data_IF_085495479602
#
_entry.id   IF_085495479602
#
_cell.length_a   1.000
_cell.length_b   1.000
_cell.length_c   1.000
_cell.angle_alpha   90.00
_cell.angle_beta   90.00
_cell.angle_gamma   90.00
#
_symmetry.space_group_name_H-M   'P 1'
#
loop_
_entity.id
_entity.type
_entity.pdbx_description
1 polymer ?
#
# COMPACT_ATOMS: atom_id res chain seq x y z
N UNK A 1 -7.18 -13.14 -8.91
CA UNK A 1 -6.71 -12.00 -8.26
C UNK A 1 -5.33 -12.03 -7.75
N UNK A 2 -4.25 -11.43 -7.81
CA UNK A 2 -2.68 -11.41 -7.22
C UNK A 2 -2.99 -10.25 -6.31
N UNK A 3 -2.54 -10.57 -5.27
CA UNK A 3 -1.74 -9.43 -4.00
C UNK A 3 -1.06 -8.90 -4.71
N UNK A 4 -0.61 -7.41 -4.25
CA UNK A 4 0.26 -7.03 -4.92
C UNK A 4 0.69 -5.37 -4.01
N UNK A 5 2.11 -5.07 -3.68
CA UNK A 5 2.51 -4.43 -3.21
C UNK A 5 2.64 -2.63 -3.40
N UNK A 6 2.05 -1.94 -3.67
CA UNK A 6 2.84 -0.33 -3.83
C UNK A 6 3.01 0.67 -3.21
N UNK A 7 3.66 1.32 -3.46
CA UNK A 7 4.22 2.63 -3.40
C UNK A 7 2.82 3.48 -2.90
N UNK A 8 2.11 4.66 -2.16
CA UNK A 8 1.70 5.60 -2.43
C UNK A 8 1.77 7.19 -1.54
N UNK A 9 1.95 7.97 -2.03
CA UNK A 9 1.48 9.70 -1.48
C UNK A 9 0.66 9.68 -1.11
N UNK A 10 0.07 10.41 -0.43
CA UNK A 10 -0.81 11.61 0.56
C UNK A 10 -1.72 11.66 -0.61
N UNK A 11 -1.21 11.97 -2.28
CA UNK A 11 -2.51 12.62 -2.76
C UNK A 11 -2.74 11.43 -3.53
N UNK A 12 -2.07 10.03 -3.44
CA UNK A 12 -2.80 8.65 -3.73
C UNK A 12 -3.85 8.42 -2.60
N UNK A 13 -3.71 8.67 -2.03
CA UNK A 13 -4.41 8.22 -0.77
C UNK A 13 -5.72 9.22 -1.02
N UNK A 14 -5.52 10.51 -0.69
CA UNK A 14 -6.48 11.30 -1.24
C UNK A 14 -7.47 10.72 -2.23
N UNK A 15 -7.27 10.33 -3.25
CA UNK A 15 -7.74 10.22 -4.59
C UNK A 15 -8.62 8.58 -4.29
N UNK A 16 -7.84 7.67 -2.81
CA UNK A 16 -8.92 6.62 -2.82
C UNK A 16 -9.80 7.42 -2.08
N UNK A 17 -9.55 8.05 -0.92
CA UNK A 17 -10.52 8.39 0.06
C UNK A 17 -11.67 9.24 -0.60
N UNK A 18 -11.27 9.41 -2.26
CA UNK A 18 -12.66 10.56 -2.83
C UNK A 18 -13.14 9.18 -3.72
N UNK A 19 -12.79 7.87 -3.78
CA UNK A 19 -13.17 6.73 -4.32
C UNK A 19 -13.10 6.47 -5.53
N UNK A 20 -11.60 7.69 -6.32
CA UNK A 20 -10.64 7.17 -7.19
C UNK A 20 -9.98 6.22 -7.40
N UNK A 21 -9.93 5.42 -8.63
CA UNK A 21 -8.82 4.40 -8.70
C UNK A 21 -7.42 5.22 -8.65
N UNK A 22 -6.26 4.58 -8.33
CA UNK A 22 -5.17 4.66 -7.84
C UNK A 22 -4.53 3.97 -9.17
N UNK A 23 -3.41 4.42 -10.09
CA UNK A 23 -2.20 3.48 -10.66
C UNK A 23 -0.71 3.59 -9.98
N UNK A 24 -0.63 2.85 -9.27
CA UNK A 24 1.02 2.86 -8.42
C UNK A 24 1.58 1.90 -9.12
N UNK A 25 2.97 2.28 -8.88
CA UNK A 25 4.18 1.36 -9.45
C UNK A 25 4.21 -0.06 -8.19
N UNK A 26 3.69 -1.20 -8.48
CA UNK A 26 3.46 -2.67 -7.96
C UNK A 26 4.87 -3.56 -7.40
N UNK A 27 5.05 -4.12 -6.45
CA UNK A 27 5.53 -5.05 -6.27
C UNK A 27 4.41 -6.47 -6.44
N UNK A 28 5.03 -7.52 -6.78
CA UNK A 28 4.44 -8.70 -6.59
C UNK A 28 5.36 -9.95 -5.96
N UNK A 29 4.99 -10.59 -5.19
CA UNK A 29 5.81 -11.07 -4.36
C UNK A 29 6.24 -12.35 -5.49
N UNK A 30 6.98 -13.38 -4.95
CA UNK A 30 8.02 -14.18 -5.78
C UNK A 30 6.45 -15.76 -5.74
N UNK A 31 5.97 -15.76 -3.80
CA UNK A 31 4.88 -16.59 -4.26
C UNK A 31 4.27 -16.27 -2.67
N UNK A 32 3.44 -16.96 -2.32
CA UNK A 32 2.27 -16.41 -1.05
C UNK A 32 3.02 -17.00 0.28
N UNK A 33 4.25 -17.20 0.42
CA UNK A 33 5.25 -17.63 1.24
C UNK A 33 5.68 -16.38 2.11
N UNK A 34 5.03 -16.15 3.43
CA UNK A 34 5.11 -15.10 4.57
C UNK A 34 6.79 -14.34 3.97
N UNK A 35 7.93 -14.89 4.03
CA UNK A 35 9.07 -14.16 3.29
C UNK A 35 9.25 -13.49 2.23
N UNK A 36 8.51 -14.31 1.51
CA UNK A 36 8.17 -13.32 -0.18
C UNK A 36 7.73 -12.07 -0.11
N UNK A 37 6.34 -12.37 0.94
CA UNK A 37 5.31 -11.54 1.09
C UNK A 37 5.50 -10.15 2.02
N UNK A 38 6.68 -10.55 2.84
CA UNK A 38 7.19 -9.46 3.33
C UNK A 38 8.98 -9.18 2.56
N UNK A 39 9.49 -9.56 1.98
CA UNK A 39 10.24 -8.91 0.72
C UNK A 39 9.73 -8.13 -0.08
N UNK A 40 8.51 -8.43 -0.89
CA UNK A 40 8.04 -7.30 -1.93
C UNK A 40 7.65 -6.08 -0.73
N UNK A 41 7.07 -6.51 0.16
CA UNK A 41 6.40 -5.01 0.72
C UNK A 41 7.46 -4.03 1.53
N UNK A 42 8.41 -4.74 1.91
CA UNK A 42 9.62 -4.30 2.03
C UNK A 42 10.47 -3.36 1.08
N UNK A 43 10.79 -4.06 -0.42
CA UNK A 43 10.55 -3.56 -1.62
C UNK A 43 9.53 -1.99 -2.09
N UNK A 44 8.63 -2.32 -1.73
CA UNK A 44 7.62 -1.58 -1.96
C UNK A 44 8.12 0.38 -1.13
N UNK A 45 8.58 -0.38 0.68
CA UNK A 45 7.95 0.98 1.18
C UNK A 45 9.99 1.53 0.83
N UNK A 46 10.34 1.25 -0.31
CA UNK A 46 11.63 1.97 -0.49
C UNK A 46 11.24 2.96 -1.70
N UNK A 47 9.94 2.77 -2.34
CA UNK A 47 9.76 3.74 -3.15
C UNK A 47 8.92 4.86 -2.84
N UNK A 48 7.99 5.07 -1.74
CA UNK A 48 7.00 6.04 -1.08
C UNK A 48 6.67 5.83 0.60
N UNK A 49 6.74 6.74 1.07
CA UNK A 49 5.95 6.65 2.43
C UNK A 49 4.79 5.43 3.10
N UNK A 50 3.64 5.81 1.83
CA UNK A 50 3.02 4.51 2.60
C UNK A 50 2.79 3.25 1.89
N UNK A 51 3.15 1.81 1.80
CA UNK A 51 2.63 0.22 1.04
C UNK A 51 1.52 0.31 1.19
N UNK A 52 0.48 0.02 -0.05
CA UNK A 52 -0.57 0.06 0.03
C UNK A 52 -0.33 -1.64 -0.23
N UNK A 53 -1.42 -2.69 0.26
CA UNK A 53 -1.51 -4.25 0.35
C UNK A 53 -3.02 -4.34 -0.19
N UNK A 54 -3.02 -4.77 -1.78
CA UNK A 54 -4.04 -4.73 -2.28
C UNK A 54 -4.42 -6.06 -3.20
N UNK A 55 -5.47 -6.43 -3.44
CA UNK A 55 -5.73 -7.56 -4.18
C UNK A 55 -6.29 -7.18 -5.77
N UNK A 56 -6.11 -7.93 -6.31
CA UNK A 56 -6.28 -6.90 -8.11
C UNK A 56 -6.14 -8.49 -9.13
N UNK A 57 -6.51 -8.09 -9.96
CA UNK A 57 -6.79 -9.11 -11.24
C UNK A 57 -5.70 -9.37 -11.71
N UNK A 58 -4.79 -8.06 -12.37
CA UNK A 58 -3.37 -8.64 -12.52
C UNK A 58 -2.56 -7.26 -11.96
N UNK A 59 -0.99 -7.37 -11.93
CA UNK A 59 -0.33 -6.21 -11.62
C UNK A 59 -0.16 -4.45 -12.43
N UNK A 60 -0.82 -4.68 -13.54
CA UNK A 60 -1.80 -3.33 -14.29
C UNK A 60 -3.15 -2.90 -13.65
N UNK A 61 -3.61 -3.25 -13.04
CA UNK A 61 -5.28 -3.03 -12.45
C UNK A 61 -4.81 -2.04 -11.83
N UNK A 62 -5.78 -0.96 -11.82
CA UNK A 62 -5.55 0.32 -10.52
C UNK A 62 -6.31 -0.21 -9.80
N UNK A 63 -5.78 0.24 -8.35
CA UNK A 63 -6.00 0.06 -7.30
C UNK A 63 -7.57 0.25 -6.69
N UNK A 64 -8.01 -0.13 -6.09
CA UNK A 64 -9.64 1.18 -5.56
C UNK A 64 -9.32 0.43 -4.31
N UNK A 65 -10.46 1.51 -3.29
CA UNK A 65 -9.92 1.32 -1.34
C UNK A 65 -10.78 0.12 -1.41
N UNK A 66 -12.08 -0.59 -2.55
CA UNK A 66 -12.54 -1.70 -2.35
C UNK A 66 -11.71 -3.14 -2.10
N UNK A 67 -10.19 -3.23 -3.06
CA UNK A 67 -9.44 -3.87 -3.06
C UNK A 67 -7.91 -3.38 -2.23
N UNK A 68 -8.17 -2.82 -1.40
CA UNK A 68 -7.35 -2.37 -0.25
C UNK A 68 -7.48 -3.49 0.91
N UNK A 69 -6.31 -4.28 1.24
CA UNK A 69 -6.57 -4.81 2.38
C UNK A 69 -5.73 -4.51 3.52
N UNK A 70 -4.79 -3.47 3.11
CA UNK A 70 -3.91 -2.94 4.65
C UNK A 70 -3.21 -1.58 4.12
N UNK A 71 -2.51 -0.79 4.85
CA UNK A 71 -1.76 0.26 4.32
C UNK A 71 -0.54 -0.20 5.75
N UNK A 72 0.58 0.03 4.97
CA UNK A 72 1.72 -0.06 5.99
C UNK A 72 2.59 0.92 5.46
N UNK A 73 3.21 1.89 6.92
CA UNK A 73 3.65 3.14 7.03
C UNK A 73 5.07 3.40 7.99
N UNK A 74 6.26 3.62 7.86
CA UNK A 74 7.40 3.85 8.72
C UNK A 74 6.95 4.81 9.89
N UNK A 75 6.66 4.84 11.14
CA UNK A 75 6.11 6.27 11.43
C UNK A 75 7.14 6.65 12.57
N UNK A 76 8.22 5.86 12.76
CA UNK A 76 9.08 6.83 13.59
C UNK A 76 10.63 6.78 13.10
N UNK A 77 10.97 6.27 11.90
CA UNK A 77 12.05 6.14 10.73
C UNK A 77 12.80 5.10 10.90
N UNK A 78 12.27 3.95 11.92
CA UNK A 78 13.45 2.96 12.54
C UNK A 78 12.97 1.68 11.19
N UNK A 79 12.40 1.87 10.38
CA UNK A 79 12.58 0.56 9.19
C UNK A 79 11.56 0.32 9.53
N UNK A 80 11.14 -0.06 10.68
CA UNK A 80 9.69 -1.45 10.84
C UNK A 80 7.79 -0.62 10.80
N UNK A 81 7.34 -1.15 10.15
CA UNK A 81 6.47 -0.78 9.05
C UNK A 81 5.12 -1.15 10.15
N UNK A 82 4.29 -0.10 10.91
CA UNK A 82 3.26 -0.69 11.28
C UNK A 82 2.03 -0.71 10.36
N UNK A 83 1.26 -1.61 10.85
CA UNK A 83 0.10 -2.50 10.06
C UNK A 83 -1.50 -1.23 10.09
N UNK A 84 -1.80 -0.44 8.83
CA UNK A 84 -3.27 -0.21 9.16
C UNK A 84 -4.21 -0.87 8.51
N UNK A 85 -5.77 -0.66 8.56
CA UNK A 85 -6.68 -1.56 8.14
C UNK A 85 -7.16 -0.68 6.90
N UNK A 86 -8.08 -0.92 5.83
CA UNK A 86 -8.56 -0.27 5.10
C UNK A 86 -9.61 0.73 5.40
N UNK A 87 -9.76 1.09 6.54
CA UNK A 87 -11.22 1.83 7.32
C UNK A 87 -10.51 3.24 7.94
N UNK A 88 -8.74 3.05 8.13
CA UNK A 88 -7.81 3.93 9.08
C UNK A 88 -7.25 4.46 8.11
N UNK A 89 -7.50 4.30 6.50
CA UNK A 89 -7.10 5.73 5.57
C UNK A 89 -7.40 7.10 6.19
N UNK A 90 -8.23 7.67 6.18
CA UNK A 90 -8.11 8.93 6.87
C UNK A 90 -7.18 9.02 8.02
N UNK A 91 -6.94 8.28 8.87
CA UNK A 91 -5.74 8.20 10.12
C UNK A 91 -4.46 8.21 9.59
N UNK A 92 -4.54 7.38 8.20
CA UNK A 92 -3.16 7.31 7.39
C UNK A 92 -2.58 8.30 7.15
N UNK A 93 -3.73 9.17 6.05
CA UNK A 93 -3.51 10.44 5.55
C UNK A 93 -2.96 11.55 6.41
N UNK A 94 -3.72 11.68 8.00
CA UNK A 94 -3.16 12.35 8.98
C UNK A 94 -2.08 12.42 9.42
N UNK A 95 -0.86 11.11 9.42
CA UNK A 95 0.59 11.11 10.21
C UNK A 95 1.41 11.35 8.27
N UNK A 96 0.59 11.80 7.52
CA UNK A 96 1.41 11.87 6.32
C UNK A 96 1.56 13.64 6.28
N UNK A 97 2.23 14.20 7.25
CA UNK A 97 2.40 16.07 6.63
C UNK A 97 2.88 16.35 5.90
N UNK A 98 2.44 17.52 5.54
CA UNK A 98 2.88 18.53 4.08
C UNK A 98 4.37 18.73 4.36
#
# INVERSE_FOLDING_TARGET
>A
MTRVYGAADRDALMQLAAGQPITIDVVESESEDEEHEFEAMMAAAKRGPVVVTAEVETANTPVRLENVEAFHLDMDDSGDLAWFARQELIQVIEFLTD
#
